data_IF_085425033671
#
_entry.id   IF_085425033671
#
_cell.length_a   1.000
_cell.length_b   1.000
_cell.length_c   1.000
_cell.angle_alpha   90.00
_cell.angle_beta   90.00
_cell.angle_gamma   90.00
#
_symmetry.space_group_name_H-M   'P 1'
#
loop_
_entity.id
_entity.type
_entity.pdbx_description
1 polymer ?
#
# COMPACT_ATOMS: atom_id res chain seq x y z
N UNK A 1 5.93 3.04 13.40
CA UNK A 1 5.93 2.20 12.65
C UNK A 1 5.74 2.57 11.05
N UNK A 2 6.96 2.09 10.83
CA UNK A 2 7.60 2.45 9.32
C UNK A 2 6.46 1.99 8.12
N UNK A 3 6.59 3.11 7.01
CA UNK A 3 5.24 2.71 5.93
C UNK A 3 6.10 3.20 4.65
N UNK A 4 5.83 2.37 3.58
CA UNK A 4 6.72 2.39 2.11
C UNK A 4 4.81 2.67 1.54
N UNK A 5 5.36 4.20 0.68
CA UNK A 5 4.29 5.18 0.44
C UNK A 5 4.39 4.63 -1.28
N UNK A 6 3.51 4.67 -1.79
CA UNK A 6 3.63 4.16 -3.43
C UNK A 6 2.72 4.91 -4.32
N UNK A 7 3.09 5.93 -4.76
CA UNK A 7 2.52 7.36 -5.19
C UNK A 7 2.02 7.14 -6.70
N UNK A 8 0.74 7.71 -6.94
CA UNK A 8 0.48 7.65 -8.38
C UNK A 8 0.91 8.03 -9.16
N UNK A 9 1.90 8.53 -8.92
CA UNK A 9 2.84 9.10 -9.83
C UNK A 9 4.33 8.42 -10.81
N UNK A 10 4.26 8.71 -11.97
CA UNK A 10 5.58 8.31 -12.13
C UNK A 10 6.62 9.06 -12.02
N UNK A 11 8.09 8.39 -11.97
CA UNK A 11 9.10 8.99 -11.74
C UNK A 11 9.65 10.03 -12.78
N UNK A 12 8.78 10.23 -14.21
CA UNK A 12 8.91 11.20 -15.09
C UNK A 12 7.34 12.11 -14.47
N UNK A 13 6.74 12.06 -13.46
CA UNK A 13 5.98 12.86 -12.88
C UNK A 13 4.12 12.67 -13.73
N UNK A 14 4.26 11.81 -14.34
CA UNK A 14 2.99 11.34 -14.93
C UNK A 14 1.84 10.37 -14.12
N UNK A 15 0.90 11.41 -14.30
CA UNK A 15 -0.32 10.43 -13.23
C UNK A 15 -0.44 8.65 -14.16
N UNK A 16 -0.42 7.58 -13.07
CA UNK A 16 -0.58 6.54 -13.22
C UNK A 16 -1.70 6.16 -13.70
N UNK A 17 -2.40 5.67 -14.87
CA UNK A 17 -3.41 5.09 -14.77
C UNK A 17 -3.74 3.54 -15.28
N UNK A 18 -4.94 2.82 -14.38
CA UNK A 18 -6.47 3.22 -14.44
C UNK A 18 -6.35 4.36 -13.23
N UNK A 19 -7.12 5.61 -13.10
CA UNK A 19 -7.22 6.27 -11.24
C UNK A 19 -7.34 5.33 -10.48
N UNK A 20 -8.27 4.13 -10.68
CA UNK A 20 -8.64 3.38 -9.23
C UNK A 20 -7.12 2.08 -9.32
N UNK A 21 -6.37 2.51 -9.84
CA UNK A 21 -5.17 1.40 -9.60
C UNK A 21 -4.98 0.98 -8.00
N UNK A 22 -4.85 1.92 -6.82
CA UNK A 22 -4.85 1.47 -5.62
C UNK A 22 -5.91 1.23 -5.11
N UNK A 23 -6.71 1.42 -5.01
CA UNK A 23 -8.18 0.16 -5.05
C UNK A 23 -8.03 -1.47 -5.38
N UNK A 24 -7.72 -1.36 -6.91
CA UNK A 24 -7.43 -2.28 -7.62
C UNK A 24 -5.98 -3.44 -6.71
N UNK A 25 -4.91 -2.60 -6.20
CA UNK A 25 -3.50 -3.43 -5.62
C UNK A 25 -4.48 -3.29 -4.38
N UNK A 26 -5.07 -2.49 -3.51
CA UNK A 26 -5.12 -2.99 -1.99
C UNK A 26 -6.41 -4.18 -2.03
N UNK A 27 -7.01 -4.26 -3.58
CA UNK A 27 -8.07 -5.22 -3.57
C UNK A 27 -7.52 -7.02 -3.32
N UNK A 28 -6.84 -6.74 -4.61
CA UNK A 28 -5.45 -7.84 -4.36
C UNK A 28 -5.02 -8.14 -3.14
N UNK A 29 -4.45 -7.05 -2.62
CA UNK A 29 -3.34 -7.65 -1.04
C UNK A 29 -4.90 -8.30 -0.17
N UNK A 30 -6.01 -7.76 0.19
CA UNK A 30 -6.79 -8.04 1.25
C UNK A 30 -6.79 -9.86 1.16
N UNK A 31 -6.18 -10.45 0.43
CA UNK A 31 -6.08 -11.75 0.88
C UNK A 31 -4.98 -12.11 1.61
N UNK A 32 -4.12 -11.19 1.76
CA UNK A 32 -3.22 -11.34 2.59
C UNK A 32 -3.38 -10.81 4.03
N UNK A 33 -4.16 -11.29 4.51
CA UNK A 33 -4.51 -10.26 6.20
C UNK A 33 -3.43 -11.62 7.01
N UNK A 34 -3.76 -10.94 8.66
CA UNK A 34 -2.72 -11.84 9.13
C UNK A 34 -4.22 -12.88 9.83
N UNK A 35 -3.31 -14.34 9.88
CA UNK A 35 -3.90 -14.88 11.02
C UNK A 35 -5.19 -14.97 11.85
N UNK A 36 -6.29 -15.64 11.94
CA UNK A 36 -7.02 -14.86 12.61
C UNK A 36 -8.14 -14.10 12.64
N UNK A 37 -7.78 -13.40 11.72
CA UNK A 37 -8.26 -11.79 11.13
C UNK A 37 -9.47 -12.25 10.84
N UNK A 38 -10.27 -11.69 11.43
CA UNK A 38 -11.71 -11.51 10.34
C UNK A 38 -11.94 -10.70 9.66
N UNK A 39 -12.84 -10.66 8.27
CA UNK A 39 -12.91 -9.03 7.74
C UNK A 39 -13.88 -9.68 7.12
N UNK A 40 -14.59 -8.45 6.65
CA UNK A 40 -15.67 -8.45 5.90
C UNK A 40 -14.71 -8.51 4.31
N UNK A 41 -15.59 -9.10 3.35
CA UNK A 41 -15.28 -9.09 1.51
C UNK A 41 -14.87 -7.92 0.93
N UNK A 42 -14.89 -6.77 1.53
CA UNK A 42 -14.54 -5.49 1.47
C UNK A 42 -13.68 -4.51 2.05
N UNK A 43 -12.73 -5.69 2.69
CA UNK A 43 -11.95 -4.80 4.18
C UNK A 43 -10.87 -5.84 3.42
N UNK A 44 -10.16 -4.02 3.06
CA UNK A 44 -8.48 -4.28 2.63
C UNK A 44 -7.92 -4.60 3.89
N UNK A 45 -6.25 -5.30 3.43
CA UNK A 45 -5.80 -5.46 4.16
C UNK A 45 -5.20 -4.48 5.64
N UNK A 46 -5.00 -4.47 6.35
CA UNK A 46 -4.61 -3.20 7.16
C UNK A 46 -3.10 -2.71 7.26
N UNK A 47 -2.41 -3.49 6.07
CA UNK A 47 -1.03 -2.91 5.56
C UNK A 47 -0.99 -2.82 4.20
N UNK A 48 -2.21 -2.88 4.07
CA UNK A 48 -2.09 -1.85 2.67
C UNK A 48 -3.22 -0.98 2.45
N UNK A 49 -3.11 0.17 2.26
CA UNK A 49 -4.29 1.09 2.22
C UNK A 49 -3.96 1.80 1.80
N UNK A 50 -5.48 2.30 0.86
CA UNK A 50 -5.14 3.58 -0.37
C UNK A 50 -5.89 4.58 0.39
N UNK A 51 -4.86 6.07 -0.19
CA UNK A 51 -5.33 6.86 0.21
C UNK A 51 -4.64 7.45 -0.44
N UNK A 52 -5.19 9.15 0.00
CA UNK A 52 -4.66 10.51 -0.93
C UNK A 52 -3.75 10.92 -0.32
N UNK A 53 -2.54 11.63 -0.59
CA UNK A 53 -1.43 12.45 -0.25
C UNK A 53 -1.19 13.83 -1.08
N UNK A 54 -2.11 14.83 -0.68
CA UNK A 54 -1.41 16.08 -1.42
C UNK A 54 -2.62 16.30 -2.95
N UNK A 55 -3.52 15.33 -2.81
CA UNK A 55 -4.34 15.13 -4.08
C UNK A 55 -3.76 13.97 -4.78
N UNK A 56 -2.49 13.25 -4.67
CA UNK A 56 -2.10 12.49 -5.48
C UNK A 56 -2.94 10.94 -5.14
N UNK A 57 -3.43 9.92 -5.61
CA UNK A 57 -3.39 8.65 -5.07
C UNK A 57 -2.23 7.95 -4.86
N UNK A 58 -2.36 7.17 -3.64
CA UNK A 58 -1.39 6.69 -3.22
C UNK A 58 -1.84 5.63 -2.34
N UNK A 59 -0.92 4.42 -2.12
CA UNK A 59 -0.83 3.28 -1.40
C UNK A 59 -0.21 3.26 -0.11
N UNK A 60 -0.56 3.08 1.13
CA UNK A 60 0.33 3.03 2.40
C UNK A 60 1.02 1.82 2.61
N UNK A 61 1.90 1.32 2.25
CA UNK A 61 2.31 -0.21 2.67
C UNK A 61 2.96 -0.59 4.33
N UNK A 62 2.42 -1.20 4.76
CA UNK A 62 2.99 -1.10 6.32
C UNK A 62 4.00 -2.34 6.16
N UNK A 63 5.16 -1.46 6.63
CA UNK A 63 6.63 -2.31 6.37
C UNK A 63 6.70 -3.78 7.52
N UNK A 64 5.61 -4.18 7.94
CA UNK A 64 5.48 -5.45 8.90
C UNK A 64 4.90 -6.38 8.03
N UNK A 65 4.33 -6.14 6.58
CA UNK A 65 3.91 -6.77 5.87
C UNK A 65 4.73 -7.54 5.46
N UNK A 66 6.38 -7.05 5.29
CA UNK A 66 7.73 -7.72 4.96
C UNK A 66 8.11 -9.26 5.53
N UNK A 67 7.59 -9.11 6.86
CA UNK A 67 7.79 -10.27 7.67
C UNK A 67 6.62 -11.05 7.88
N UNK A 68 5.52 -10.31 7.88
CA UNK A 68 4.43 -11.63 8.38
C UNK A 68 4.01 -12.05 6.87
N UNK A 69 4.07 -11.20 5.54
CA UNK A 69 3.61 -12.01 4.59
C UNK A 69 4.66 -11.45 3.11
N UNK A 70 5.87 -12.14 2.87
CA UNK A 70 7.01 -11.72 2.08
C UNK A 70 6.58 -11.70 0.75
N UNK A 71 5.76 -12.71 0.68
CA UNK A 71 5.29 -12.64 -1.29
C UNK A 71 4.25 -11.24 -1.51
N UNK A 72 3.55 -10.99 -0.59
CA UNK A 72 2.77 -10.22 -0.29
C UNK A 72 3.64 -8.75 -0.77
N UNK A 73 4.59 -8.54 0.39
CA UNK A 73 5.67 -7.52 0.25
C UNK A 73 6.07 -7.03 -1.31
N UNK A 74 6.75 -8.53 -1.52
CA UNK A 74 7.58 -8.73 -3.11
C UNK A 74 6.74 -8.08 -3.79
N UNK A 75 5.31 -8.37 -4.05
CA UNK A 75 4.83 -8.12 -4.93
C UNK A 75 3.96 -6.74 -4.92
N UNK A 76 3.78 -5.96 -3.84
CA UNK A 76 3.38 -4.51 -3.63
C UNK A 76 5.09 -3.39 -4.41
N UNK A 77 6.28 -3.68 -4.14
CA UNK A 77 7.54 -3.25 -4.48
C UNK A 77 7.92 -4.05 -5.95
N UNK A 78 7.36 -4.82 -6.27
CA UNK A 78 7.37 -5.22 -7.96
C UNK A 78 6.61 -4.45 -8.93
N UNK A 79 4.89 -4.30 -8.13
CA UNK A 79 4.35 -3.25 -8.50
C UNK A 79 5.04 -2.23 -8.91
N UNK A 80 5.31 -1.54 -7.91
CA UNK A 80 5.62 0.06 -7.89
C UNK A 80 6.87 0.27 -9.25
N UNK A 81 7.87 -1.09 -8.64
CA UNK A 81 9.02 -0.82 -9.66
C UNK A 81 8.92 -0.90 -11.18
N UNK A 82 8.24 -1.89 -11.20
CA UNK A 82 7.69 -2.31 -12.81
C UNK A 82 6.64 -1.27 -13.39
N UNK A 83 5.97 -0.32 -13.03
CA UNK A 83 5.40 1.02 -13.23
C UNK A 83 6.14 1.66 -13.04
N UNK A 84 7.39 2.32 -12.54
CA UNK A 84 7.94 3.24 -12.02
C UNK A 84 7.72 3.95 -11.94
N UNK A 85 6.75 3.90 -10.60
CA UNK A 85 6.11 4.48 -9.40
C UNK A 85 6.55 5.53 -8.41
N UNK A 86 6.78 6.45 -8.22
CA UNK A 86 7.55 6.92 -6.86
C UNK A 86 7.22 6.44 -6.01
N UNK A 87 8.13 6.41 -4.90
CA UNK A 87 7.54 5.95 -3.24
C UNK A 87 8.59 6.29 -2.78
N UNK A 88 8.15 6.47 -1.38
CA UNK A 88 8.81 7.17 -0.57
C UNK A 88 8.31 6.43 0.68
N UNK A 89 9.79 6.08 1.92
CA UNK A 89 9.58 5.92 3.28
C UNK A 89 9.63 6.83 3.85
N UNK A 90 8.31 6.65 5.22
CA UNK A 90 8.23 6.93 6.06
C UNK A 90 7.88 6.66 7.60
N UNK A 91 8.25 7.37 8.43
CA UNK A 91 7.38 6.65 9.77
C UNK A 91 6.26 7.62 10.09
N UNK A 92 5.27 6.53 10.55
CA UNK A 92 3.98 6.64 10.90
C UNK A 92 4.31 7.21 11.98
N UNK A 93 3.20 8.67 12.93
CA UNK A 93 3.78 8.55 14.11
C UNK A 93 2.85 7.52 14.87
N UNK A 94 3.75 7.25 16.40
CA UNK A 94 3.26 6.22 16.99
C UNK A 94 1.72 6.27 16.99
N UNK A 95 0.82 5.11 17.67
CA UNK A 95 -0.04 4.64 18.07
C UNK A 95 -0.49 5.72 19.23
N UNK A 96 -1.64 6.19 19.01
CA UNK A 96 -1.77 6.68 20.30
C UNK A 96 -2.85 5.73 21.38
N UNK A 97 -2.11 5.96 22.76
CA UNK A 97 -2.59 5.19 23.88
C UNK A 97 -4.37 5.94 24.17
N UNK A 98 -4.95 6.33 23.62
CA UNK A 98 -6.38 6.94 24.19
C UNK A 98 -7.20 6.21 24.09
#
# INVERSE_FOLDING_TARGET
VQQLIIFGITETGQRFRPSDWAERLAGVMSQFRPPGMRGDRLTYSPYVVPTYIDGVRCVVVDHRLRDLEPLAWAFVCDFAKSNQLKTQERQAPPERPD
#
